data_IF_240487700175
#
_entry.id   IF_240487700175
#
_cell.length_a   1.000
_cell.length_b   1.000
_cell.length_c   1.000
_cell.angle_alpha   90.00
_cell.angle_beta   90.00
_cell.angle_gamma   90.00
#
_symmetry.space_group_name_H-M   'P 1'
#
loop_
_entity.id
_entity.type
_entity.pdbx_description
1 polymer ?
#
# COMPACT_ATOMS: atom_id res chain seq x y z
N UNK A 1 37.95 28.07 31.69
CA UNK A 1 37.29 27.72 31.66
C UNK A 1 35.83 28.16 32.43
N UNK A 2 35.07 28.26 31.36
CA UNK A 2 33.58 28.83 31.64
C UNK A 2 32.86 28.14 32.43
N UNK A 3 32.52 28.12 33.76
CA UNK A 3 31.41 27.95 34.31
C UNK A 3 29.90 27.97 33.89
N UNK A 4 29.36 27.46 32.95
CA UNK A 4 28.09 27.29 32.52
C UNK A 4 27.00 27.56 33.84
N UNK A 5 26.28 28.55 34.26
CA UNK A 5 25.26 28.28 35.45
C UNK A 5 24.26 27.41 34.86
N UNK A 6 24.14 26.10 36.11
CA UNK A 6 23.64 25.45 35.97
C UNK A 6 21.98 25.75 35.84
N UNK A 7 21.36 27.26 36.00
CA UNK A 7 20.44 27.31 35.27
C UNK A 7 20.44 27.79 33.70
N UNK A 8 21.49 28.06 33.07
CA UNK A 8 21.57 27.92 31.79
C UNK A 8 21.13 26.80 31.54
N UNK A 9 21.58 25.65 31.81
CA UNK A 9 21.71 24.28 31.33
C UNK A 9 21.03 23.75 31.24
N UNK A 10 20.08 24.03 32.59
CA UNK A 10 18.85 23.39 33.28
C UNK A 10 17.12 24.05 32.13
N UNK A 11 17.48 25.92 31.53
CA UNK A 11 16.65 25.93 30.98
C UNK A 11 17.07 25.31 29.58
N UNK A 12 18.28 25.11 29.05
CA UNK A 12 18.30 24.08 27.65
C UNK A 12 17.75 22.56 27.56
N UNK A 13 17.81 22.07 28.90
CA UNK A 13 17.06 20.62 28.62
C UNK A 13 15.39 20.87 28.94
N UNK A 14 14.94 22.22 29.48
CA UNK A 14 13.47 22.64 29.26
C UNK A 14 12.91 22.71 27.82
N UNK A 15 13.38 23.70 27.05
CA UNK A 15 13.50 23.96 26.14
C UNK A 15 13.23 22.73 24.67
N UNK A 16 14.75 21.58 24.90
CA UNK A 16 14.97 20.45 24.60
C UNK A 16 13.52 19.17 24.99
N UNK A 17 13.23 18.92 26.00
CA UNK A 17 12.27 18.22 26.35
C UNK A 17 10.97 18.66 26.03
N UNK A 18 10.72 20.04 25.90
CA UNK A 18 9.23 20.72 25.37
C UNK A 18 9.39 20.52 23.62
N UNK A 19 10.84 20.44 22.76
CA UNK A 19 10.71 20.53 21.89
C UNK A 19 10.74 18.83 21.36
N UNK A 20 10.97 17.86 22.19
CA UNK A 20 10.99 16.73 22.10
C UNK A 20 9.17 15.80 22.54
N UNK A 21 9.10 16.78 23.53
CA UNK A 21 7.06 16.45 23.47
C UNK A 21 6.29 17.01 22.22
N UNK A 22 6.53 18.25 22.17
CA UNK A 22 5.65 18.62 20.42
C UNK A 22 6.09 17.70 19.72
N UNK A 23 7.54 17.20 19.64
CA UNK A 23 7.98 16.47 17.65
C UNK A 23 6.94 14.94 18.51
N UNK A 24 6.60 14.49 19.66
CA UNK A 24 6.24 12.95 19.46
C UNK A 24 4.51 13.23 19.49
N UNK A 25 3.72 14.04 20.30
CA UNK A 25 2.71 14.62 20.33
C UNK A 25 2.24 14.85 18.38
N UNK A 26 2.89 15.71 17.77
CA UNK A 26 3.30 15.59 16.35
C UNK A 26 3.04 14.93 15.54
N UNK A 27 3.98 13.72 15.95
CA UNK A 27 4.51 12.62 15.34
C UNK A 27 3.39 11.52 15.10
N UNK A 28 2.28 11.44 16.60
CA UNK A 28 1.34 10.93 16.75
C UNK A 28 0.13 11.77 15.81
N UNK A 29 -0.23 12.68 15.95
CA UNK A 29 -1.32 13.43 15.06
C UNK A 29 -1.13 13.32 13.34
N UNK A 30 0.05 13.13 12.85
CA UNK A 30 0.57 13.18 11.84
C UNK A 30 -0.25 11.42 11.28
N UNK A 31 1.06 11.00 12.13
CA UNK A 31 0.57 9.09 11.76
C UNK A 31 -0.68 8.78 12.15
N UNK A 32 -1.87 9.38 12.82
CA UNK A 32 -3.36 9.02 12.89
C UNK A 32 -3.91 9.66 11.82
N UNK A 33 -3.67 10.59 11.64
CA UNK A 33 -4.40 11.38 10.00
C UNK A 33 -4.52 10.74 8.56
N UNK A 34 -3.00 9.80 8.66
CA UNK A 34 -2.62 9.66 7.09
C UNK A 34 -3.71 8.09 6.79
N UNK A 35 -4.33 7.64 7.87
CA UNK A 35 -4.90 6.38 7.76
C UNK A 35 -6.75 6.04 7.46
N UNK A 36 -7.43 7.52 7.74
CA UNK A 36 -8.74 8.05 8.16
C UNK A 36 -8.84 8.80 6.73
N UNK A 37 -8.35 8.86 5.58
CA UNK A 37 -9.34 9.88 4.36
C UNK A 37 -9.63 8.78 3.41
N UNK A 38 -10.75 7.91 3.89
CA UNK A 38 -11.83 8.34 2.63
C UNK A 38 -11.88 7.68 1.35
N UNK A 39 -11.14 6.57 0.97
CA UNK A 39 -11.25 5.56 0.10
C UNK A 39 -12.49 5.00 0.19
N UNK A 40 -12.92 4.79 -0.80
CA UNK A 40 -14.64 4.07 -0.71
C UNK A 40 -14.43 2.56 -0.50
N UNK A 41 -14.74 1.57 0.07
CA UNK A 41 -15.01 0.38 0.59
C UNK A 41 -14.56 -0.53 -1.19
N UNK A 42 -13.09 -0.43 -1.06
CA UNK A 42 -12.61 -1.39 -2.19
C UNK A 42 -14.07 -2.39 -2.73
N UNK A 43 -14.46 -2.27 -3.91
CA UNK A 43 -15.51 -3.06 -4.83
C UNK A 43 -14.84 -4.10 -5.01
N UNK A 44 -15.65 -5.46 -4.99
CA UNK A 44 -14.81 -6.90 -5.36
C UNK A 44 -14.78 -6.98 -6.94
N UNK A 45 -13.30 -7.38 -7.53
CA UNK A 45 -13.55 -7.65 -8.36
C UNK A 45 -14.97 -8.52 -9.56
N UNK A 46 -15.83 -9.37 -8.42
CA UNK A 46 -17.21 -9.63 -9.14
C UNK A 46 -17.78 -8.63 -9.18
N UNK A 47 -18.22 -7.23 -8.12
CA UNK A 47 -18.87 -6.08 -8.52
C UNK A 47 -18.59 -4.93 -9.44
N UNK A 48 -17.07 -4.95 -9.72
CA UNK A 48 -16.42 -4.47 -10.72
C UNK A 48 -17.18 -5.16 -12.31
N UNK A 49 -17.03 -6.24 -12.36
CA UNK A 49 -17.40 -7.26 -13.18
C UNK A 49 -19.36 -6.84 -13.41
N UNK A 50 -19.88 -7.20 -12.60
CA UNK A 50 -21.28 -6.77 -12.57
C UNK A 50 -21.53 -5.62 -12.98
N UNK A 51 -20.74 -4.24 -12.44
CA UNK A 51 -20.92 -2.66 -12.90
C UNK A 51 -20.91 -2.62 -13.94
N UNK A 52 -20.00 -3.41 -14.81
CA UNK A 52 -19.36 -3.35 -15.93
C UNK A 52 -20.32 -4.10 -17.12
N UNK A 53 -20.84 -5.01 -16.48
CA UNK A 53 -21.68 -5.87 -17.31
C UNK A 53 -22.71 -5.32 -17.75
N UNK A 54 -23.08 -4.82 -16.73
CA UNK A 54 -24.80 -3.87 -16.65
C UNK A 54 -24.55 -2.30 -17.20
N UNK A 55 -23.51 -2.13 -17.05
CA UNK A 55 -23.32 -0.69 -18.06
C UNK A 55 -23.01 -0.87 -19.59
N UNK A 56 -22.64 -2.06 -19.73
CA UNK A 56 -22.72 -2.60 -21.32
C UNK A 56 -23.67 -2.89 -21.90
N UNK A 57 -25.14 -3.43 -21.00
CA UNK A 57 -26.14 -3.89 -21.28
C UNK A 57 -26.82 -2.41 -21.16
N UNK A 58 -27.03 -1.49 -20.74
CA UNK A 58 -27.44 -0.38 -20.91
C UNK A 58 -27.28 0.18 -21.92
N UNK A 59 -25.85 0.72 -22.08
CA UNK A 59 -25.62 1.58 -23.46
C UNK A 59 -25.24 1.59 -24.43
N UNK A 60 -25.32 -0.09 -24.75
CA UNK A 60 -25.46 -1.26 -26.17
C UNK A 60 -26.95 -1.65 -25.93
N UNK A 61 -27.55 -1.63 -24.98
CA UNK A 61 -28.88 -2.16 -25.28
C UNK A 61 -29.02 -3.62 -25.69
N UNK A 62 -27.78 -4.05 -24.69
CA UNK A 62 -28.12 -5.79 -25.45
C UNK A 62 -29.81 -6.60 -25.21
N UNK A 63 -30.09 -7.37 -25.94
CA UNK A 63 -30.84 -8.30 -25.62
C UNK A 63 -30.82 -9.41 -24.67
N UNK A 64 -31.23 -10.28 -24.22
CA UNK A 64 -31.34 -11.47 -22.94
C UNK A 64 -29.78 -12.29 -23.59
N UNK A 65 -30.02 -12.93 -25.07
CA UNK A 65 -28.96 -13.48 -25.26
C UNK A 65 -27.16 -12.99 -25.80
N UNK A 66 -27.48 -12.04 -25.95
CA UNK A 66 -26.50 -10.83 -26.23
C UNK A 66 -25.40 -10.52 -24.74
N UNK A 67 -26.58 -10.47 -23.85
CA UNK A 67 -25.76 -10.11 -22.41
C UNK A 67 -25.19 -11.80 -21.79
N UNK A 68 -26.04 -12.86 -21.58
CA UNK A 68 -25.30 -13.89 -21.57
C UNK A 68 -24.27 -14.11 -22.45
N UNK A 69 -24.15 -14.10 -23.67
CA UNK A 69 -23.34 -14.15 -24.36
C UNK A 69 -21.64 -13.41 -23.95
N UNK A 70 -22.14 -11.74 -23.49
CA UNK A 70 -21.32 -11.28 -22.94
C UNK A 70 -20.57 -11.51 -21.69
N UNK A 71 -21.39 -12.06 -20.56
CA UNK A 71 -21.11 -12.92 -19.46
C UNK A 71 -20.10 -14.31 -19.61
N UNK A 72 -20.31 -14.53 -20.54
CA UNK A 72 -19.08 -15.97 -20.91
C UNK A 72 -17.95 -15.52 -21.22
N UNK A 73 -18.31 -14.49 -22.52
CA UNK A 73 -17.04 -13.72 -22.69
C UNK A 73 -16.25 -12.88 -21.68
N UNK A 74 -16.40 -12.53 -20.75
CA UNK A 74 -16.32 -11.82 -19.76
C UNK A 74 -15.26 -12.75 -18.38
N UNK A 75 -16.40 -14.05 -18.32
CA UNK A 75 -15.45 -15.25 -17.65
C UNK A 75 -14.22 -15.63 -17.99
N UNK A 76 -14.79 -16.28 -19.15
CA UNK A 76 -13.56 -16.38 -20.30
C UNK A 76 -11.93 -16.36 -20.07
N UNK A 77 -12.39 -14.62 -20.46
CA UNK A 77 -11.16 -13.68 -20.70
C UNK A 77 -10.86 -13.41 -19.20
N UNK A 78 -11.23 -13.42 -17.64
CA UNK A 78 -10.87 -13.40 -16.40
C UNK A 78 -10.47 -14.89 -16.62
N UNK A 79 -10.68 -15.99 -16.63
CA UNK A 79 -9.83 -17.18 -16.66
C UNK A 79 -8.20 -17.13 -17.39
N UNK A 80 -8.39 -16.81 -18.79
CA UNK A 80 -7.19 -16.53 -19.28
C UNK A 80 -6.04 -15.61 -18.35
N UNK A 81 -6.90 -14.67 -17.75
CA UNK A 81 -5.40 -13.60 -17.46
C UNK A 81 -5.36 -14.32 -15.77
N UNK A 82 -6.16 -15.22 -15.62
CA UNK A 82 -5.79 -15.88 -14.42
C UNK A 82 -4.55 -16.54 -14.06
N UNK A 83 -5.12 -17.45 -15.50
CA UNK A 83 -3.72 -19.10 -16.04
C UNK A 83 -2.42 -17.52 -16.20
N UNK A 84 -2.16 -16.85 -16.90
CA UNK A 84 -1.23 -15.80 -16.94
C UNK A 84 -0.88 -15.08 -15.82
N UNK A 85 -1.32 -14.63 -14.92
CA UNK A 85 -1.21 -14.27 -13.67
C UNK A 85 -0.57 -15.29 -12.90
N UNK A 86 -1.00 -16.49 -12.64
CA UNK A 86 -0.02 -17.81 -11.97
C UNK A 86 0.82 -18.02 -12.85
N UNK A 87 0.93 -17.90 -13.71
CA UNK A 87 2.14 -18.75 -14.58
C UNK A 87 3.51 -17.79 -13.98
N UNK A 88 3.10 -15.88 -14.49
CA UNK A 88 4.58 -15.23 -14.27
C UNK A 88 5.02 -14.72 -12.88
N UNK A 89 3.61 -15.25 -11.62
CA UNK A 89 3.96 -14.34 -10.11
C UNK A 89 5.51 -15.36 -9.85
N UNK A 90 5.91 -16.63 -10.13
CA UNK A 90 7.19 -16.65 -9.66
C UNK A 90 8.21 -15.95 -10.24
N UNK A 91 8.39 -15.52 -11.82
CA UNK A 91 9.08 -14.59 -11.82
C UNK A 91 9.50 -13.30 -11.53
N UNK A 92 8.04 -12.76 -11.32
CA UNK A 92 7.83 -11.58 -10.85
C UNK A 92 8.46 -11.25 -8.94
N UNK A 93 8.27 -12.79 -8.31
CA UNK A 93 8.21 -12.67 -7.33
C UNK A 93 9.82 -12.69 -7.41
N UNK A 94 11.00 -13.35 -8.52
CA UNK A 94 12.34 -13.80 -8.06
C UNK A 94 12.55 -11.96 -8.12
N UNK A 95 12.14 -11.13 -9.51
CA UNK A 95 12.47 -10.09 -9.67
C UNK A 95 12.49 -8.96 -8.26
N UNK A 96 11.23 -8.97 -7.89
CA UNK A 96 10.99 -8.49 -6.26
C UNK A 96 12.17 -8.32 -5.21
N UNK A 97 12.51 -9.93 -5.47
CA UNK A 97 14.15 -10.45 -4.14
C UNK A 97 15.16 -10.19 -4.71
N UNK A 98 15.46 -10.18 -5.60
CA UNK A 98 16.71 -9.66 -6.50
C UNK A 98 17.09 -8.11 -6.40
N UNK A 99 15.49 -7.36 -6.43
CA UNK A 99 15.85 -6.15 -6.38
C UNK A 99 15.66 -5.53 -4.43
N UNK A 100 15.30 -6.48 -4.05
CA UNK A 100 15.98 -6.28 -2.35
C UNK A 100 16.77 -6.51 -2.08
N UNK A 101 17.82 -7.70 -2.68
CA UNK A 101 19.32 -7.67 -2.22
C UNK A 101 19.74 -6.95 -2.48
N UNK A 102 19.69 -6.38 -3.88
CA UNK A 102 20.41 -5.09 -4.40
C UNK A 102 20.68 -3.99 -3.54
N UNK A 103 18.95 -3.70 -3.31
CA UNK A 103 18.88 -2.39 -1.90
C UNK A 103 19.46 -2.73 -1.08
N UNK A 104 19.70 -3.71 -0.04
CA UNK A 104 20.29 -4.57 1.07
C UNK A 104 21.80 -4.13 1.11
N UNK A 105 22.03 -4.39 -0.21
CA UNK A 105 23.73 -4.01 -0.41
C UNK A 105 24.21 -2.78 -0.63
N UNK A 106 23.67 -1.65 -0.66
CA UNK A 106 23.90 -0.60 -0.60
C UNK A 106 23.29 0.19 0.90
N UNK A 107 22.44 -0.34 1.75
CA UNK A 107 21.75 0.07 3.03
C UNK A 107 23.29 -0.23 3.75
N UNK A 108 23.52 0.59 5.00
CA UNK A 108 24.05 0.35 6.27
C UNK A 108 23.39 -0.84 7.32
N UNK A 109 23.73 -1.65 7.87
CA UNK A 109 23.55 -2.56 8.72
C UNK A 109 22.12 -2.12 9.79
N UNK A 110 22.24 -0.58 10.47
CA UNK A 110 20.84 0.18 11.09
C UNK A 110 19.84 0.62 10.16
N UNK A 111 20.22 0.22 8.53
CA UNK A 111 18.69 0.59 7.59
C UNK A 111 18.42 -0.16 7.19
N UNK A 112 19.05 -1.61 7.64
CA UNK A 112 17.72 -2.85 6.93
C UNK A 112 16.79 -3.11 7.34
N UNK A 113 16.73 -2.85 8.84
CA UNK A 113 15.35 -3.30 9.19
C UNK A 113 14.48 -2.11 8.81
N UNK A 114 14.46 -0.93 8.98
CA UNK A 114 13.55 -0.23 8.52
C UNK A 114 13.05 -0.42 7.20
N UNK A 115 13.93 -0.98 6.13
CA UNK A 115 13.49 -1.51 4.94
C UNK A 115 12.87 -2.61 4.73
N UNK A 116 13.08 -4.16 5.53
CA UNK A 116 12.16 -4.74 5.50
C UNK A 116 10.55 -4.34 6.34
N UNK A 117 10.47 -3.71 7.18
CA UNK A 117 9.61 -3.10 7.55
C UNK A 117 8.29 -2.40 6.14
N UNK A 118 9.17 -1.40 5.57
CA UNK A 118 8.60 -0.92 4.36
C UNK A 118 8.62 -1.99 3.24
N UNK A 119 9.20 -3.01 3.07
CA UNK A 119 8.78 -4.41 2.13
C UNK A 119 7.64 -4.90 3.06
N UNK A 120 7.44 -5.37 3.82
CA UNK A 120 6.43 -6.04 4.74
C UNK A 120 4.92 -5.17 4.49
N UNK A 121 4.92 -3.73 4.91
CA UNK A 121 3.54 -2.55 4.53
C UNK A 121 3.48 -2.67 3.03
N UNK A 122 4.06 -2.58 2.13
CA UNK A 122 3.46 -2.94 0.95
C UNK A 122 3.29 -3.99 0.51
N UNK A 123 3.70 -5.44 0.69
CA UNK A 123 3.09 -6.38 0.56
C UNK A 123 1.99 -6.84 1.20
N UNK A 124 1.74 -6.31 2.30
CA UNK A 124 0.06 -5.88 2.84
C UNK A 124 -0.78 -5.46 2.12
N UNK A 125 -0.18 -4.15 1.78
CA UNK A 125 -1.07 -2.96 0.55
C UNK A 125 -1.71 -4.07 -0.28
N UNK A 126 -0.53 -5.09 -1.35
CA UNK A 126 -0.85 -5.29 -2.45
C UNK A 126 -1.38 -6.71 -1.98
N UNK A 127 -1.52 -7.36 -0.91
CA UNK A 127 -2.66 -8.69 -0.09
C UNK A 127 -3.71 -8.27 -0.42
N UNK A 128 -3.81 -6.79 0.29
CA UNK A 128 -5.10 -5.99 0.40
C UNK A 128 -5.90 -5.90 -1.50
N UNK A 129 -5.11 -5.46 -2.27
CA UNK A 129 -5.40 -5.24 -3.79
C UNK A 129 -5.62 -7.16 -4.24
N UNK A 130 -5.37 -8.09 -4.01
CA UNK A 130 -5.44 -8.91 -5.03
C UNK A 130 -6.41 -9.84 -3.83
N UNK A 131 -7.27 -9.35 -2.62
CA UNK A 131 -8.31 -10.08 -1.86
C UNK A 131 -9.61 -9.58 -2.74
#
# INVERSE_FOLDING_TARGET
>A
MSRFPAKAVFSLCLVFASGVLLGALGHRYFVLKEVSAGAPPRRSMDEMRKMYLEEMRQRLKLDAQQYEDMKVILDETGAKFRIVREKYRPEMQAIQEEQASRINEILKPEQQAAYEQLRKEREELRKRWDK
#
